data_IF_385736849889
#
_entry.id   IF_385736849889
#
_cell.length_a   1.000
_cell.length_b   1.000
_cell.length_c   1.000
_cell.angle_alpha   90.00
_cell.angle_beta   90.00
_cell.angle_gamma   90.00
#
_symmetry.space_group_name_H-M   'P 1'
#
loop_
_entity.id
_entity.type
_entity.pdbx_description
1 polymer ?
#
# COMPACT_ATOMS: atom_id res chain seq x y z
N UNK A 1 12.23 -18.12 12.74
CA UNK A 1 10.89 -17.30 13.45
C UNK A 1 10.02 -16.70 12.11
N UNK A 2 8.92 -17.46 12.41
CA UNK A 2 7.68 -16.95 10.33
C UNK A 2 7.87 -15.05 10.92
N UNK A 3 8.45 -14.90 9.65
CA UNK A 3 7.90 -12.97 9.57
C UNK A 3 6.52 -12.87 9.74
N UNK A 4 6.36 -11.77 10.25
CA UNK A 4 5.19 -11.09 10.22
C UNK A 4 4.64 -10.88 9.26
N UNK A 5 3.90 -10.85 8.00
CA UNK A 5 3.21 -10.55 7.10
C UNK A 5 2.29 -11.72 6.13
N UNK A 6 1.74 -11.05 5.37
CA UNK A 6 0.29 -11.63 4.53
C UNK A 6 0.59 -11.40 3.55
N UNK A 7 0.05 -12.26 2.50
CA UNK A 7 -0.07 -11.86 1.29
C UNK A 7 -1.68 -12.41 0.59
N UNK A 8 -1.79 -11.68 -0.31
CA UNK A 8 -3.64 -11.69 -0.67
C UNK A 8 -3.58 -13.19 -1.69
N UNK A 9 -4.51 -13.40 -1.75
CA UNK A 9 -4.79 -14.60 -2.62
C UNK A 9 -4.77 -14.36 -4.26
N UNK A 10 -5.78 -12.70 -4.26
CA UNK A 10 -5.54 -12.29 -6.06
C UNK A 10 -4.49 -11.84 -6.15
N UNK A 11 -3.55 -11.42 -5.76
CA UNK A 11 -2.18 -10.82 -6.12
C UNK A 11 -1.65 -12.18 -6.17
N UNK A 12 -1.81 -13.01 -6.01
CA UNK A 12 -0.56 -14.38 -5.21
C UNK A 12 -0.59 -14.72 -6.75
N UNK A 13 -1.87 -14.92 -7.56
CA UNK A 13 -1.80 -15.52 -8.73
C UNK A 13 -1.42 -14.81 -10.30
N UNK A 14 -0.35 -13.82 -9.41
CA UNK A 14 -0.23 -12.69 -10.59
C UNK A 14 1.46 -12.98 -10.79
N UNK A 15 1.82 -13.24 -11.91
CA UNK A 15 3.36 -13.94 -12.18
C UNK A 15 3.93 -12.40 -11.98
N UNK A 16 3.75 -11.25 -12.45
CA UNK A 16 4.37 -10.11 -12.93
C UNK A 16 5.08 -9.14 -11.80
N UNK A 17 4.54 -10.05 -10.34
CA UNK A 17 4.52 -9.11 -9.21
C UNK A 17 4.98 -9.65 -7.78
N UNK A 18 5.37 -9.10 -6.97
CA UNK A 18 5.39 -9.90 -5.89
C UNK A 18 5.41 -8.73 -4.58
N UNK A 19 4.19 -9.01 -3.61
CA UNK A 19 3.32 -8.58 -2.66
C UNK A 19 3.61 -8.92 -1.52
N UNK A 20 3.91 -8.00 -0.16
CA UNK A 20 3.37 -8.33 1.21
C UNK A 20 2.67 -7.21 1.84
N UNK A 21 1.82 -7.63 2.58
CA UNK A 21 1.28 -6.52 3.76
C UNK A 21 1.88 -6.96 4.90
N UNK A 22 2.81 -6.11 5.78
CA UNK A 22 3.29 -6.49 7.37
C UNK A 22 2.09 -6.59 8.01
N UNK A 23 2.34 -7.06 9.35
CA UNK A 23 1.43 -7.32 10.46
C UNK A 23 2.81 -6.71 11.09
N UNK A 24 1.91 -6.77 12.53
CA UNK A 24 2.29 -6.39 13.71
C UNK A 24 3.73 -6.89 14.13
N UNK A 25 4.59 -5.84 14.50
CA UNK A 25 5.95 -6.28 14.73
C UNK A 25 6.17 -6.73 16.45
N UNK A 26 6.55 -7.93 16.61
CA UNK A 26 6.41 -8.25 18.38
C UNK A 26 8.01 -7.72 19.07
N UNK A 27 7.27 -6.76 20.22
CA UNK A 27 8.59 -6.90 20.82
C UNK A 27 9.42 -5.21 20.17
N UNK A 28 8.61 -4.29 19.52
CA UNK A 28 9.18 -3.33 19.33
C UNK A 28 8.30 -2.10 20.01
N UNK A 29 8.77 -1.22 20.75
CA UNK A 29 7.97 0.08 21.21
C UNK A 29 8.21 1.03 20.27
N UNK A 30 6.41 1.27 20.42
CA UNK A 30 5.90 2.20 19.22
C UNK A 30 5.43 3.71 20.02
N UNK A 31 6.13 3.95 21.39
CA UNK A 31 5.05 4.85 22.19
C UNK A 31 5.98 6.22 21.59
N UNK A 32 6.45 6.38 20.21
CA UNK A 32 7.31 7.36 20.19
C UNK A 32 6.48 8.27 19.01
N UNK A 33 7.07 8.98 18.43
CA UNK A 33 6.64 9.76 16.51
C UNK A 33 7.13 8.66 15.56
N UNK A 34 6.32 9.07 14.26
CA UNK A 34 6.13 8.47 13.14
C UNK A 34 7.60 8.13 12.67
N UNK A 35 8.59 8.72 12.42
CA UNK A 35 10.32 8.42 12.45
C UNK A 35 10.57 8.43 13.12
N UNK A 36 10.67 7.83 14.41
CA UNK A 36 11.51 7.19 15.55
C UNK A 36 10.75 6.03 15.30
N UNK A 37 9.75 5.75 15.40
CA UNK A 37 8.59 4.24 15.21
C UNK A 37 9.86 3.70 13.85
N UNK A 38 9.51 4.35 13.12
CA UNK A 38 9.29 3.66 11.53
C UNK A 38 11.11 3.38 11.65
N UNK A 39 11.90 4.30 12.08
CA UNK A 39 13.21 4.04 12.04
C UNK A 39 13.65 2.42 13.12
N UNK A 40 12.35 1.95 14.25
CA UNK A 40 12.69 0.78 14.79
C UNK A 40 12.24 -0.21 14.40
N UNK A 41 11.37 -0.11 12.95
CA UNK A 41 10.47 -1.29 12.74
C UNK A 41 11.48 -1.45 10.93
N UNK A 42 12.56 -0.78 10.92
CA UNK A 42 13.59 -0.63 9.85
C UNK A 42 13.93 -1.70 9.95
N UNK A 43 14.52 -2.34 10.50
CA UNK A 43 15.36 -4.20 10.50
C UNK A 43 13.99 -5.03 9.60
N UNK A 44 13.06 -5.15 11.15
CA UNK A 44 12.08 -6.31 10.47
C UNK A 44 11.54 -6.05 9.19
N UNK A 45 11.32 -4.89 8.49
CA UNK A 45 10.62 -4.59 7.26
C UNK A 45 11.95 -4.68 6.10
N UNK A 46 13.16 -4.48 6.55
CA UNK A 46 13.97 -4.91 5.08
C UNK A 46 14.10 -6.64 5.34
N UNK A 47 14.60 -7.17 6.53
CA UNK A 47 14.15 -9.02 6.56
C UNK A 47 13.17 -9.57 5.68
N UNK A 48 11.75 -8.58 5.80
CA UNK A 48 10.24 -8.86 5.01
C UNK A 48 10.58 -8.25 3.51
N UNK A 49 11.30 -7.55 3.25
CA UNK A 49 11.66 -7.27 1.62
C UNK A 49 13.09 -8.35 0.71
N UNK A 50 13.24 -8.59 1.99
CA UNK A 50 14.84 -9.43 1.66
C UNK A 50 14.12 -11.40 1.60
N UNK A 51 12.88 -11.67 2.41
CA UNK A 51 12.11 -12.57 1.98
C UNK A 51 10.92 -12.87 1.32
N UNK A 52 10.98 -12.02 0.86
CA UNK A 52 9.82 -11.96 -0.75
C UNK A 52 10.82 -11.72 -1.78
N UNK A 53 11.74 -11.60 -1.36
CA UNK A 53 12.98 -11.24 -2.64
C UNK A 53 13.18 -10.28 -3.30
N UNK A 54 12.75 -9.16 -2.91
CA UNK A 54 12.75 -7.28 -3.20
C UNK A 54 13.90 -6.45 -2.29
N UNK A 55 14.58 -7.01 -1.85
CA UNK A 55 15.55 -7.08 -0.83
C UNK A 55 16.33 -6.05 -1.41
N UNK A 56 17.03 -6.22 -2.49
CA UNK A 56 18.64 -5.58 -2.97
C UNK A 56 17.63 -4.93 -4.70
N UNK A 57 16.49 -4.52 -4.52
CA UNK A 57 15.87 -3.45 -5.39
C UNK A 57 15.85 -2.17 -4.64
N UNK A 58 15.80 -1.36 -5.27
CA UNK A 58 15.54 0.30 -4.84
C UNK A 58 13.80 0.34 -4.69
N UNK A 59 13.71 0.84 -3.31
CA UNK A 59 12.32 1.00 -2.83
C UNK A 59 12.13 2.59 -3.29
N UNK A 60 10.76 2.58 -3.76
CA UNK A 60 10.16 3.74 -3.51
C UNK A 60 9.44 4.43 -2.79
N UNK A 61 9.38 4.87 -2.31
CA UNK A 61 7.83 5.64 -0.67
C UNK A 61 7.57 6.43 -0.93
N UNK A 62 6.26 6.48 -1.00
CA UNK A 62 5.72 8.60 -0.58
C UNK A 62 5.60 8.96 0.56
N UNK A 63 5.63 10.24 1.22
CA UNK A 63 5.52 10.68 2.38
C UNK A 63 4.25 10.82 3.06
N UNK A 64 3.26 10.57 2.30
CA UNK A 64 1.95 10.58 2.79
C UNK A 64 1.54 11.71 3.19
N UNK A 65 1.19 12.30 2.52
CA UNK A 65 0.39 14.00 2.91
C UNK A 65 -1.13 13.75 3.39
N UNK A 66 -1.52 12.77 3.16
CA UNK A 66 -2.98 12.37 3.07
C UNK A 66 -3.81 13.10 1.70
N UNK A 67 -3.00 13.35 0.54
CA UNK A 67 -3.55 14.21 -0.47
C UNK A 67 -3.94 12.89 -1.53
N UNK A 68 -3.76 13.74 -2.78
CA UNK A 68 -4.19 12.85 -3.99
C UNK A 68 -2.97 13.32 -4.88
N UNK A 69 -1.89 13.23 -4.60
CA UNK A 69 -0.81 13.27 -5.55
C UNK A 69 -0.34 12.04 -5.75
N UNK A 70 -0.05 11.65 -7.09
CA UNK A 70 0.71 10.59 -7.65
C UNK A 70 2.15 10.75 -7.77
N UNK A 71 3.22 9.80 -7.48
CA UNK A 71 4.32 10.11 -8.08
C UNK A 71 4.35 9.14 -9.51
N UNK A 72 5.14 9.29 -10.44
CA UNK A 72 4.87 8.44 -11.29
C UNK A 72 6.99 7.78 -11.46
N UNK A 73 7.47 6.69 -11.60
CA UNK A 73 8.40 6.18 -11.72
C UNK A 73 8.48 5.30 -13.09
N UNK A 74 8.74 6.26 -14.07
CA UNK A 74 8.75 5.93 -15.47
C UNK A 74 10.54 5.81 -15.59
N UNK A 75 11.37 5.70 -14.39
CA UNK A 75 12.73 5.92 -14.75
C UNK A 75 13.69 4.31 -13.82
N UNK A 76 14.07 3.91 -14.23
CA UNK A 76 14.98 2.85 -13.60
C UNK A 76 15.60 3.18 -11.81
N UNK A 77 14.76 3.26 -10.38
CA UNK A 77 15.79 3.93 -9.66
C UNK A 77 17.56 2.94 -9.48
N UNK A 78 18.24 3.97 -8.67
CA UNK A 78 19.39 3.20 -8.68
C UNK A 78 19.74 2.93 -6.86
N UNK A 79 18.76 3.68 -6.03
CA UNK A 79 18.92 3.75 -4.73
C UNK A 79 17.02 3.75 -4.68
N UNK A 80 17.23 3.88 -2.90
CA UNK A 80 16.14 3.93 -2.09
C UNK A 80 15.46 5.51 -2.83
N UNK A 81 13.90 5.78 -2.76
CA UNK A 81 13.61 7.09 -3.25
C UNK A 81 12.38 7.21 -2.54
N UNK A 82 12.01 8.55 -1.24
CA UNK A 82 11.08 9.02 -0.93
C UNK A 82 10.57 10.42 -2.02
N UNK A 83 9.18 10.30 -1.77
CA UNK A 83 8.35 10.99 -2.83
C UNK A 83 8.21 12.39 -2.06
N UNK A 84 7.92 13.62 -1.88
CA UNK A 84 7.85 14.37 -1.16
C UNK A 84 6.20 14.88 -2.01
N UNK A 85 5.19 15.03 -0.66
CA UNK A 85 3.87 15.16 -0.59
C UNK A 85 3.21 14.35 -1.80
N UNK A 86 3.37 13.43 -1.52
CA UNK A 86 2.83 12.07 -2.60
C UNK A 86 2.63 11.67 -1.55
N UNK A 87 1.06 10.62 -1.83
CA UNK A 87 0.22 9.33 -1.06
C UNK A 87 0.19 8.40 -2.09
N UNK A 88 0.53 8.37 -3.54
CA UNK A 88 0.51 6.54 -3.83
C UNK A 88 2.21 7.05 -5.08
N UNK A 89 2.47 5.79 -5.91
CA UNK A 89 3.36 5.73 -6.37
C UNK A 89 3.02 4.61 -7.48
N UNK A 90 3.26 5.07 -8.91
CA UNK A 90 2.75 3.92 -10.17
C UNK A 90 4.16 3.90 -10.67
N UNK A 91 4.46 2.68 -11.48
CA UNK A 91 5.67 2.37 -12.27
C UNK A 91 4.79 0.89 -13.06
N UNK A 92 6.06 1.48 -14.17
CA UNK A 92 6.33 0.35 -15.42
C UNK A 92 7.72 -0.15 -15.37
N UNK A 93 8.57 -0.08 -14.44
CA UNK A 93 9.95 -0.35 -14.00
C UNK A 93 10.02 -1.44 -13.20
N UNK A 94 10.68 -2.39 -14.05
CA UNK A 94 11.11 -3.76 -13.43
C UNK A 94 12.46 -3.65 -12.18
N UNK A 95 12.57 -4.33 -11.43
CA UNK A 95 13.20 -4.21 -10.46
C UNK A 95 13.38 -3.35 -9.62
N UNK A 96 12.00 -2.47 -9.08
CA UNK A 96 12.04 -1.76 -8.42
C UNK A 96 10.25 -2.24 -7.09
N UNK A 97 10.54 -1.47 -5.57
CA UNK A 97 9.67 -1.81 -4.57
C UNK A 97 8.96 -0.50 -4.47
N UNK A 98 7.74 -0.51 -4.34
CA UNK A 98 6.81 0.61 -3.95
C UNK A 98 6.68 0.07 -2.59
N UNK A 99 6.69 1.11 -1.45
CA UNK A 99 6.06 1.00 -0.23
C UNK A 99 5.47 1.71 0.19
N UNK A 100 4.50 1.59 0.95
CA UNK A 100 3.33 2.61 1.40
C UNK A 100 3.11 2.00 3.04
N UNK A 101 3.03 3.18 4.18
CA UNK A 101 3.08 2.43 5.46
C UNK A 101 1.70 3.22 5.84
N UNK A 102 1.12 2.45 6.40
CA UNK A 102 -0.42 2.77 7.15
C UNK A 102 -0.61 1.79 8.77
N UNK A 103 -1.42 2.83 9.05
CA UNK A 103 -1.97 2.47 10.60
C UNK A 103 -3.52 2.91 10.68
N UNK A 104 -4.53 1.95 10.40
CA UNK A 104 -6.00 2.32 9.49
C UNK A 104 -6.38 2.89 8.32
N UNK A 105 -5.51 3.53 7.89
CA UNK A 105 -5.80 3.44 6.35
C UNK A 105 -5.86 2.56 5.30
N UNK A 106 -5.79 2.43 4.63
CA UNK A 106 -6.00 1.67 3.01
C UNK A 106 -4.69 1.96 2.79
N UNK A 107 -3.99 0.29 2.26
CA UNK A 107 -2.99 0.82 1.21
C UNK A 107 -3.68 -0.14 0.21
N UNK A 108 -3.53 0.46 -1.12
CA UNK A 108 -4.40 0.10 -2.10
C UNK A 108 -3.67 -0.40 -3.43
N UNK A 109 -3.38 -1.64 -3.75
CA UNK A 109 -2.37 -2.51 -5.04
C UNK A 109 -3.27 -2.30 -6.10
N UNK A 110 -2.38 -1.71 -7.30
CA UNK A 110 -3.13 -1.87 -7.94
C UNK A 110 -2.29 -2.50 -9.27
N UNK A 111 -2.43 -3.64 -9.99
CA UNK A 111 -1.68 -4.70 -10.69
C UNK A 111 -2.49 -4.65 -12.16
N UNK A 112 -1.52 -4.23 -13.59
CA UNK A 112 -2.08 -4.08 -14.49
C UNK A 112 -0.99 -5.16 -15.25
N UNK A 113 -1.60 -6.90 -15.20
CA UNK A 113 -0.67 -7.56 -16.12
C UNK A 113 -0.48 -7.51 -17.76
N UNK A 114 -1.45 -7.00 -18.47
CA UNK A 114 -1.29 -7.14 -19.54
C UNK A 114 -0.68 -5.77 -19.71
N UNK A 115 -0.39 -4.44 -19.14
CA UNK A 115 0.39 -3.89 -19.53
C UNK A 115 1.50 -3.73 -18.07
N UNK A 116 2.42 -3.77 -18.04
CA UNK A 116 3.49 -4.66 -17.15
C UNK A 116 3.12 -3.25 -16.09
N UNK A 117 2.57 -2.66 -15.39
CA UNK A 117 2.43 -1.80 -14.46
C UNK A 117 1.57 -1.81 -13.05
N UNK A 118 2.32 -1.16 -11.80
CA UNK A 118 1.93 -1.38 -10.49
C UNK A 118 1.51 0.03 -10.20
N UNK A 119 0.83 -0.08 -9.01
CA UNK A 119 0.89 1.19 -8.38
C UNK A 119 0.54 0.35 -6.69
N UNK A 120 0.50 1.41 -6.05
CA UNK A 120 0.71 1.70 -4.22
C UNK A 120 0.15 2.77 -3.87
N UNK A 121 -0.88 2.41 -3.32
CA UNK A 121 -1.59 4.19 -2.84
C UNK A 121 -2.02 4.06 -1.60
N UNK A 122 -1.98 5.24 -0.53
CA UNK A 122 -2.06 4.78 0.49
C UNK A 122 -3.71 6.07 0.29
N UNK A 123 -4.67 5.74 1.49
CA UNK A 123 -6.03 6.01 0.94
C UNK A 123 -6.39 6.23 2.40
N UNK A 124 -6.72 7.06 3.75
CA UNK A 124 -7.42 7.30 4.59
C UNK A 124 -8.31 8.29 3.50
N UNK A 125 -9.55 8.26 4.60
CA UNK A 125 -11.12 9.54 4.52
C UNK A 125 -10.35 10.59 3.83
N UNK A 126 -9.48 11.85 4.08
CA UNK A 126 -9.29 12.74 3.48
C UNK A 126 -8.79 12.45 1.88
N UNK A 127 -7.34 11.40 1.78
CA UNK A 127 -7.16 10.58 0.38
C UNK A 127 -8.40 10.33 -0.48
N UNK A 128 -9.48 9.23 0.14
CA UNK A 128 -10.62 9.02 -0.69
C UNK A 128 -11.79 10.09 -1.09
N UNK A 129 -11.76 10.96 0.02
CA UNK A 129 -12.67 12.17 -0.45
C UNK A 129 -11.86 12.59 -1.56
N UNK A 130 -10.74 13.16 -1.64
CA UNK A 130 -10.32 13.72 -2.96
C UNK A 130 -9.74 12.91 -4.39
N UNK A 131 -10.13 11.56 -4.11
CA UNK A 131 -10.19 10.83 -5.39
C UNK A 131 -8.71 10.29 -5.79
N UNK A 132 -7.90 10.08 -4.93
CA UNK A 132 -6.69 9.55 -4.80
C UNK A 132 -6.46 7.80 -5.48
N UNK A 133 -6.83 7.12 -5.20
CA UNK A 133 -7.54 5.75 -5.95
C UNK A 133 -7.47 6.12 -7.53
N UNK A 134 -8.88 7.35 -7.89
CA UNK A 134 -9.00 7.58 -9.35
C UNK A 134 -7.88 7.99 -10.16
N UNK A 135 -6.98 9.31 -9.55
CA UNK A 135 -5.86 9.89 -9.49
C UNK A 135 -4.95 8.96 -10.22
N UNK A 136 -4.80 8.01 -9.17
CA UNK A 136 -3.88 6.67 -9.92
C UNK A 136 -4.38 5.89 -10.81
N UNK A 137 -5.18 5.26 -10.89
CA UNK A 137 -5.58 4.66 -12.22
C UNK A 137 -5.28 5.91 -13.40
N UNK A 138 -5.67 6.97 -13.14
CA UNK A 138 -6.15 7.97 -14.70
C UNK A 138 -4.51 8.16 -14.91
N UNK A 139 -3.66 7.67 -13.88
CA UNK A 139 -2.50 7.97 -14.01
C UNK A 139 -1.51 6.69 -14.72
N UNK A 140 -2.20 5.94 -14.37
CA UNK A 140 -1.50 4.67 -14.59
C UNK A 140 -1.94 4.23 -16.56
N UNK A 141 -3.49 5.09 -17.14
CA UNK A 141 -3.76 4.83 -18.04
C UNK A 141 -2.82 5.79 -18.97
N UNK A 142 -2.90 7.47 -18.05
CA UNK A 142 -1.99 8.15 -19.34
C UNK A 142 -0.89 7.97 -19.76
N UNK A 143 0.32 7.60 -18.94
CA UNK A 143 1.15 7.19 -18.76
C UNK A 143 1.75 6.21 -19.16
N UNK A 144 1.04 4.63 -19.10
CA UNK A 144 1.38 3.30 -19.27
C UNK A 144 0.66 2.75 -20.15
N UNK A 145 -0.22 3.75 -20.60
CA UNK A 145 -1.71 2.99 -21.56
C UNK A 145 -2.36 1.58 -20.94
N UNK A 146 -2.52 1.52 -19.46
CA UNK A 146 -3.23 0.40 -18.59
C UNK A 146 -4.39 0.67 -19.16
N UNK A 147 -5.13 -0.72 -19.16
CA UNK A 147 -6.39 -0.64 -19.19
C UNK A 147 -7.07 -1.06 -17.66
N UNK A 148 -8.29 -0.02 -17.18
CA UNK A 148 -8.74 -0.64 -16.28
C UNK A 148 -9.51 -1.57 -15.73
N UNK A 149 -9.97 -2.56 -17.46
CA UNK A 149 -10.50 -3.75 -17.19
C UNK A 149 -9.66 -4.83 -17.16
N UNK A 150 -8.48 -4.66 -17.43
CA UNK A 150 -7.26 -5.37 -17.31
C UNK A 150 -6.50 -5.64 -15.89
N UNK A 151 -6.92 -4.39 -15.23
CA UNK A 151 -6.19 -3.79 -13.84
C UNK A 151 -6.77 -5.26 -12.50
N UNK A 152 -5.68 -5.59 -11.61
CA UNK A 152 -6.56 -6.18 -10.46
C UNK A 152 -6.35 -5.40 -9.34
N UNK A 153 -7.29 -5.04 -8.41
CA UNK A 153 -7.18 -3.69 -7.35
C UNK A 153 -7.10 -4.59 -6.12
N UNK A 154 -6.57 -4.39 -4.99
CA UNK A 154 -6.52 -5.22 -3.84
C UNK A 154 -6.79 -3.91 -2.57
N UNK A 155 -7.54 -4.44 -1.78
CA UNK A 155 -7.40 -3.31 -0.47
C UNK A 155 -6.91 -4.39 0.71
N UNK A 156 -5.89 -3.51 1.32
CA UNK A 156 -5.21 -4.16 2.82
C UNK A 156 -6.13 -3.80 3.32
N UNK A 157 -6.71 -4.49 4.71
CA UNK A 157 -6.63 -4.48 6.12
C UNK A 157 -6.23 -2.94 6.33
N UNK A 158 -7.57 -1.98 7.07
CA UNK A 158 -7.76 -0.94 7.30
C UNK A 158 -9.09 -0.58 8.16
N UNK A 159 -9.12 0.64 9.01
CA UNK A 159 -10.39 0.58 10.09
C UNK A 159 -11.63 1.00 9.44
N UNK A 160 -12.22 0.16 10.03
CA UNK A 160 -13.80 -0.08 9.07
C UNK A 160 -14.62 0.31 10.47
N UNK A 161 -16.29 0.94 10.25
CA UNK A 161 -17.36 0.61 11.01
C UNK A 161 -17.69 -0.52 11.63
N UNK A 162 -17.89 -0.66 13.06
CA UNK A 162 -18.05 0.59 13.92
C UNK A 162 -16.54 1.15 14.82
N UNK A 163 -15.82 0.85 14.19
CA UNK A 163 -14.52 1.61 14.66
C UNK A 163 -14.30 2.76 14.16
N UNK A 164 -14.59 3.35 12.79
CA UNK A 164 -14.46 4.06 12.24
C UNK A 164 -15.64 4.77 11.45
N UNK A 165 -16.53 6.00 11.47
CA UNK A 165 -17.63 6.12 11.20
C UNK A 165 -17.79 6.09 9.58
N UNK A 166 -16.57 6.26 8.63
CA UNK A 166 -16.55 6.25 7.35
C UNK A 166 -16.26 5.25 7.06
N UNK A 167 -16.84 4.12 6.05
CA UNK A 167 -16.42 3.12 4.89
C UNK A 167 -15.61 3.87 4.34
N UNK A 168 -14.22 3.99 4.14
CA UNK A 168 -13.32 4.50 2.89
C UNK A 168 -13.10 3.14 1.76
N UNK A 169 -13.06 2.01 2.36
CA UNK A 169 -13.14 0.60 1.53
C UNK A 169 -14.08 0.59 0.45
N UNK A 170 -15.40 0.62 1.22
CA UNK A 170 -16.58 0.22 0.24
C UNK A 170 -16.53 2.16 -1.09
N UNK A 171 -16.33 3.11 -0.47
CA UNK A 171 -15.93 3.97 -1.46
C UNK A 171 -14.74 3.62 -2.63
N UNK A 172 -13.76 3.57 -2.02
CA UNK A 172 -12.62 3.22 -3.15
C UNK A 172 -12.69 2.07 -4.15
N UNK A 173 -13.43 1.17 -3.49
CA UNK A 173 -14.13 -0.06 -4.22
C UNK A 173 -15.08 0.48 -5.51
N UNK A 174 -16.01 1.48 -5.12
CA UNK A 174 -16.84 2.20 -5.91
C UNK A 174 -15.90 3.21 -6.84
N UNK A 175 -14.96 3.50 -6.46
CA UNK A 175 -14.51 4.63 -7.30
C UNK A 175 -13.58 4.02 -8.02
N UNK A 176 -13.03 2.67 -7.95
CA UNK A 176 -12.91 1.59 -9.12
C UNK A 176 -13.52 0.87 -9.94
N UNK A 177 -14.71 0.95 -9.77
CA UNK A 177 -15.71 0.01 -10.09
C UNK A 177 -16.10 1.17 -11.62
N UNK A 178 -16.13 2.81 -11.13
CA UNK A 178 -16.69 3.51 -11.76
C UNK A 178 -15.76 3.90 -13.10
N UNK A 179 -14.04 3.42 -12.98
CA UNK A 179 -13.35 3.53 -13.77
C UNK A 179 -13.34 2.15 -14.39
N UNK A 180 -14.11 1.88 -14.75
CA UNK A 180 -14.32 0.15 -15.13
C UNK A 180 -13.03 -0.74 -14.66
N UNK A 181 -12.58 -1.04 -13.64
CA UNK A 181 -11.74 -2.16 -13.18
C UNK A 181 -13.00 -3.04 -12.25
N UNK A 182 -12.52 -4.11 -12.95
CA UNK A 182 -13.50 -5.66 -12.97
C UNK A 182 -13.42 -6.64 -11.81
N UNK A 183 -11.90 -6.63 -11.95
CA UNK A 183 -11.08 -6.96 -10.58
C UNK A 183 -10.68 -6.46 -9.08
N UNK A 184 -11.76 -6.52 -8.26
CA UNK A 184 -11.65 -5.96 -6.92
C UNK A 184 -11.81 -6.52 -5.96
N UNK A 185 -10.77 -6.82 -4.96
CA UNK A 185 -10.43 -7.20 -3.98
C UNK A 185 -10.57 -6.90 -2.54
N UNK A 186 -11.15 -6.77 -1.90
CA UNK A 186 -10.89 -6.49 -0.18
C UNK A 186 -10.92 -7.79 0.84
N UNK A 187 -9.97 -7.16 1.54
CA UNK A 187 -9.54 -8.06 2.69
C UNK A 187 -10.65 -8.10 3.97
N UNK A 188 -11.48 -7.57 3.58
CA UNK A 188 -13.15 -7.15 4.85
C UNK A 188 -11.63 -6.78 6.54
N UNK A 189 -10.69 -6.76 6.45
CA UNK A 189 -10.42 -6.82 7.64
C UNK A 189 -10.11 -5.74 8.41
N UNK A 190 -10.56 -5.54 9.39
CA UNK A 190 -10.45 -3.68 10.22
C UNK A 190 -9.36 -3.69 11.10
N UNK A 191 -8.57 -3.27 10.85
CA UNK A 191 -7.12 -2.75 11.77
C UNK A 191 -7.40 -2.75 13.38
N UNK A 192 -8.56 -2.12 13.92
CA UNK A 192 -8.91 -1.66 14.94
C UNK A 192 -9.25 -2.98 16.05
N UNK A 193 -9.77 -4.00 15.05
CA UNK A 193 -10.82 -5.02 15.73
C UNK A 193 -9.61 -6.06 16.41
N UNK A 194 -8.13 -6.04 15.83
CA UNK A 194 -7.39 -7.16 16.10
C UNK A 194 -5.76 -6.09 16.34
N UNK A 195 -5.22 -6.26 17.63
CA UNK A 195 -4.55 -5.29 17.79
C UNK A 195 -2.95 -6.16 17.96
N UNK A 196 -3.23 -7.26 18.09
CA UNK A 196 -2.12 -8.48 18.01
C UNK A 196 -1.72 -8.73 16.67
N UNK A 197 -2.21 -8.25 15.78
CA UNK A 197 -1.76 -8.21 14.23
C UNK A 197 -1.95 -7.47 13.62
N UNK A 198 -2.36 -6.35 13.83
CA UNK A 198 -2.22 -4.56 13.40
C UNK A 198 -2.16 -3.51 14.26
N UNK A 199 -1.55 -2.69 13.64
CA UNK A 199 -1.17 -1.12 14.18
C UNK A 199 -2.79 -0.63 13.78
N UNK A 200 -3.64 -0.16 14.89
CA UNK A 200 -4.19 0.96 14.87
C UNK A 200 -4.27 2.34 15.22
N UNK A 201 -4.19 3.29 14.96
CA UNK A 201 -3.98 4.59 15.37
C UNK A 201 -4.91 4.96 16.02
N UNK A 202 -6.16 4.83 15.86
CA UNK A 202 -7.18 5.45 16.28
C UNK A 202 -7.55 4.56 17.79
N UNK A 203 -7.14 2.88 17.58
CA UNK A 203 -7.44 2.35 18.87
C UNK A 203 -6.24 2.37 19.84
N UNK A 204 -5.11 2.71 19.25
CA UNK A 204 -3.83 3.24 20.14
C UNK A 204 -3.64 4.45 20.46
N UNK A 205 -4.68 5.40 20.27
CA UNK A 205 -4.83 6.63 20.45
C UNK A 205 -3.25 7.77 20.10
N UNK A 206 -2.83 7.61 18.80
CA UNK A 206 -1.60 7.98 18.29
C UNK A 206 -0.81 7.39 18.40
N UNK A 207 -0.15 6.19 19.18
CA UNK A 207 0.89 6.03 19.74
C UNK A 207 0.87 4.31 19.06
N UNK A 208 1.25 4.55 17.95
CA UNK A 208 1.59 2.91 17.42
C UNK A 208 2.32 2.62 16.42
N UNK A 209 2.88 1.91 15.82
CA UNK A 209 3.33 1.36 14.92
C UNK A 209 2.66 1.82 13.56
N UNK A 210 3.50 1.36 12.29
CA UNK A 210 3.30 1.17 10.87
C UNK A 210 3.04 -0.63 10.23
N UNK A 211 2.31 -0.50 9.62
CA UNK A 211 2.14 -1.99 8.46
C UNK A 211 3.28 -1.12 7.29
N UNK A 212 3.81 -1.59 6.67
CA UNK A 212 4.12 -1.63 5.42
C UNK A 212 3.42 -2.38 4.37
N UNK A 213 2.77 -2.09 3.25
CA UNK A 213 2.50 -2.46 2.22
C UNK A 213 3.61 -2.42 1.06
N UNK A 214 4.05 -3.89 0.42
CA UNK A 214 5.33 -3.81 -0.22
C UNK A 214 4.32 -4.85 -1.83
N UNK A 215 5.04 -3.55 -2.74
CA UNK A 215 5.00 -4.10 -4.09
C UNK A 215 5.76 -4.12 -5.02
N UNK A 216 6.29 -5.38 -5.79
CA UNK A 216 7.53 -5.08 -6.81
C UNK A 216 7.22 -5.66 -8.10
N UNK A 217 7.38 -5.12 -8.85
CA UNK A 217 7.66 -5.49 -10.58
C UNK A 217 8.69 -6.39 -10.75
N UNK A 218 8.46 -7.45 -10.91
CA UNK A 218 9.31 -8.05 -11.28
C UNK A 218 10.33 -8.20 -12.67
#
# INVERSE_FOLDING_TARGET
MQLPFEQFPALSTVEICRHVFTQRIPGIDVSNDKPEVLKRLDSAHREIRKAIGVGDWPLATAQQVHGNKIAVVDTSLKTDKEFPGRDGIITNQRGVALGIYVADCCAIYIVDPKTPAIGLVHSGRKGTGLGVVRNAITQMIDHFGSDPANMMVQLSPCIRPPHYEVDFAAEIARQCRTLGVKEIHDSSICTACDLDRYYSYRAEKGKTGRMLALLGLL
#
